data_IF_355046127185
#
_entry.id   IF_355046127185
#
_cell.length_a   1.000
_cell.length_b   1.000
_cell.length_c   1.000
_cell.angle_alpha   90.00
_cell.angle_beta   90.00
_cell.angle_gamma   90.00
#
_symmetry.space_group_name_H-M   'P 1'
#
loop_
_entity.id
_entity.type
_entity.pdbx_description
1 polymer ?
#
# COMPACT_ATOMS: atom_id res chain seq x y z
N UNK A 1 3.33 6.91 1.24
CA UNK A 1 2.31 6.22 0.16
C UNK A 1 0.95 6.47 1.31
N UNK A 2 0.03 7.32 0.77
CA UNK A 2 -1.06 8.13 1.62
C UNK A 2 -1.89 7.52 2.42
N UNK A 3 -2.96 8.22 3.53
CA UNK A 3 -4.15 7.52 3.93
C UNK A 3 -4.86 7.51 3.09
N UNK A 4 -4.66 8.63 1.91
CA UNK A 4 -6.09 8.41 1.20
C UNK A 4 -5.93 6.77 -0.02
N UNK A 5 -4.45 6.55 -0.25
CA UNK A 5 -4.51 5.40 -0.78
C UNK A 5 -5.10 4.50 -0.39
N UNK A 6 -4.90 4.02 1.08
CA UNK A 6 -5.57 3.07 2.34
C UNK A 6 -6.77 3.34 2.41
N UNK A 7 -7.50 4.53 2.33
CA UNK A 7 -8.90 4.57 2.47
C UNK A 7 -9.69 3.93 0.87
N UNK A 8 -8.92 4.23 -0.01
CA UNK A 8 -9.20 3.92 -1.55
C UNK A 8 -9.11 2.41 -1.80
N UNK A 9 -8.25 1.51 -0.66
CA UNK A 9 -8.36 0.30 -0.91
C UNK A 9 -9.33 -0.60 -0.19
N UNK A 10 -9.32 0.09 1.32
CA UNK A 10 -10.68 -0.18 1.72
C UNK A 10 -11.77 -0.16 1.46
N UNK A 11 -12.32 1.46 0.75
CA UNK A 11 -13.38 1.22 -0.01
C UNK A 11 -13.90 0.24 -1.50
N UNK A 12 -13.05 0.21 -1.75
CA UNK A 12 -12.50 -1.42 -3.10
C UNK A 12 -13.32 -2.58 -2.24
N UNK A 13 -12.56 -3.11 -0.86
CA UNK A 13 -13.05 -3.76 -0.35
C UNK A 13 -14.45 -4.01 0.50
N UNK A 14 -15.10 -3.08 0.47
CA UNK A 14 -16.38 -2.25 1.12
C UNK A 14 -16.98 -2.78 0.03
N UNK A 15 -16.78 -2.33 -1.14
CA UNK A 15 -17.75 -2.64 -2.50
C UNK A 15 -17.48 -4.66 -3.11
N UNK A 16 -16.67 -4.36 -2.89
CA UNK A 16 -16.38 -6.34 -3.52
C UNK A 16 -17.08 -7.41 -2.54
N UNK A 17 -17.15 -7.12 -1.22
CA UNK A 17 -17.62 -8.03 -0.10
C UNK A 17 -19.29 -7.30 -0.11
N UNK A 18 -19.78 -6.18 -0.74
CA UNK A 18 -20.98 -5.67 -1.38
C UNK A 18 -21.98 -6.43 -2.38
N UNK A 19 -20.86 -6.74 -3.19
CA UNK A 19 -21.12 -7.26 -4.68
C UNK A 19 -21.19 -8.83 -4.51
N UNK A 20 -20.69 -9.21 -3.77
CA UNK A 20 -20.45 -10.90 -3.75
C UNK A 20 -21.57 -11.07 -2.56
N UNK A 21 -22.68 -10.24 -1.75
CA UNK A 21 -23.82 -10.54 -1.23
C UNK A 21 -23.44 -10.87 0.41
N UNK A 22 -21.77 -10.37 0.83
CA UNK A 22 -21.47 -10.05 1.81
C UNK A 22 -22.02 -8.49 2.83
N UNK A 23 -22.06 -9.26 4.23
CA UNK A 23 -22.20 -7.64 5.02
C UNK A 23 -20.94 -7.69 5.69
N UNK A 24 -20.61 -6.22 5.15
CA UNK A 24 -19.01 -5.40 6.10
C UNK A 24 -19.72 -5.30 7.73
N UNK A 25 -18.45 -5.74 8.67
CA UNK A 25 -18.44 -4.94 9.83
C UNK A 25 -17.50 -4.17 9.99
N UNK A 26 -17.40 -3.27 9.94
CA UNK A 26 -16.39 -2.08 10.69
C UNK A 26 -16.22 -2.15 12.01
N UNK A 27 -14.71 -2.47 12.45
CA UNK A 27 -14.78 -2.30 13.35
C UNK A 27 -13.86 -0.70 13.66
N UNK A 28 -13.67 -0.73 15.63
CA UNK A 28 -13.07 0.20 15.91
C UNK A 28 -11.25 0.86 15.05
N UNK A 29 -11.15 1.42 14.63
CA UNK A 29 -10.08 1.94 14.20
C UNK A 29 -9.05 2.41 15.27
N UNK A 30 -7.65 1.42 15.56
CA UNK A 30 -6.96 1.37 16.50
C UNK A 30 -5.72 2.30 15.60
N UNK A 31 -5.12 3.29 17.26
CA UNK A 31 -3.62 4.05 16.23
C UNK A 31 -2.54 3.06 16.00
N UNK A 32 -1.77 3.02 15.21
CA UNK A 32 -0.78 1.65 14.58
C UNK A 32 0.31 2.33 15.81
N UNK A 33 0.45 3.11 15.66
CA UNK A 33 1.30 3.79 16.93
C UNK A 33 1.00 5.11 18.17
N UNK A 34 1.67 5.25 18.89
CA UNK A 34 1.66 6.67 20.04
C UNK A 34 1.87 7.83 19.21
N UNK A 35 1.39 8.99 19.75
CA UNK A 35 1.38 10.09 18.53
C UNK A 35 2.92 10.88 19.57
N UNK A 36 3.23 10.56 20.87
CA UNK A 36 4.39 10.65 21.05
C UNK A 36 5.65 10.41 20.50
N UNK A 37 5.47 9.08 20.29
CA UNK A 37 6.10 8.25 19.93
C UNK A 37 6.55 8.89 18.18
N UNK A 38 5.59 9.11 17.28
CA UNK A 38 5.80 9.98 16.06
C UNK A 38 6.36 10.80 16.32
N UNK A 39 5.93 12.29 16.88
CA UNK A 39 6.49 13.42 17.06
C UNK A 39 8.21 13.51 17.56
N UNK A 40 8.39 12.40 18.41
CA UNK A 40 9.67 12.17 18.64
C UNK A 40 10.80 11.65 17.62
N UNK A 41 9.88 10.75 16.47
CA UNK A 41 10.67 9.66 15.60
C UNK A 41 11.44 10.79 14.46
N UNK A 42 12.89 10.78 14.77
CA UNK A 42 13.67 11.43 13.46
C UNK A 42 13.04 10.72 11.85
N UNK A 43 13.11 11.33 10.57
CA UNK A 43 13.04 10.46 9.47
C UNK A 43 13.58 8.93 9.23
N UNK A 44 14.49 8.57 9.65
CA UNK A 44 14.75 7.26 9.40
C UNK A 44 14.02 6.25 9.76
N UNK A 45 13.76 6.61 11.26
CA UNK A 45 12.46 5.88 12.44
C UNK A 45 11.11 5.89 11.60
N UNK A 46 10.62 6.87 11.48
CA UNK A 46 9.12 7.33 10.48
C UNK A 46 9.53 6.07 9.32
N UNK A 47 10.28 6.12 7.98
CA UNK A 47 10.55 5.44 7.13
C UNK A 47 10.85 3.98 7.49
N UNK A 48 11.64 3.48 8.44
CA UNK A 48 11.50 1.89 9.19
C UNK A 48 10.24 1.47 9.38
N UNK A 49 8.87 2.45 10.00
CA UNK A 49 8.11 2.08 10.56
C UNK A 49 6.90 2.32 9.26
N UNK A 50 7.26 2.83 8.70
CA UNK A 50 6.64 2.37 7.22
C UNK A 50 6.82 1.10 6.55
N UNK A 51 7.94 0.70 6.30
CA UNK A 51 8.45 -0.49 5.93
C UNK A 51 7.89 -1.54 6.67
N UNK A 52 7.85 -1.59 7.82
CA UNK A 52 7.24 -2.60 8.94
C UNK A 52 5.71 -2.72 8.63
N UNK A 53 4.95 -1.37 8.29
CA UNK A 53 3.55 -1.40 8.49
C UNK A 53 3.44 -2.00 7.12
N UNK A 54 4.05 -1.51 5.62
CA UNK A 54 4.14 -2.43 4.71
C UNK A 54 3.98 -3.96 4.44
N UNK A 55 5.05 -4.21 5.39
CA UNK A 55 5.34 -5.86 5.35
C UNK A 55 4.24 -6.22 6.19
N UNK A 56 3.44 -6.05 7.11
CA UNK A 56 2.38 -6.11 7.87
C UNK A 56 1.47 -6.41 6.88
N UNK A 57 0.81 -5.62 6.19
CA UNK A 57 -0.16 -5.39 5.21
C UNK A 57 0.19 -6.82 4.13
N UNK A 58 1.23 -6.82 3.40
CA UNK A 58 1.63 -8.12 2.71
C UNK A 58 1.38 -9.42 3.33
N UNK A 59 1.75 -9.08 4.88
CA UNK A 59 1.49 -10.84 5.49
C UNK A 59 -0.14 -10.91 5.45
N UNK A 60 -0.98 -10.07 5.70
CA UNK A 60 -2.35 -9.70 5.83
C UNK A 60 -2.99 -10.41 4.47
N UNK A 61 -2.49 -10.20 3.13
CA UNK A 61 -2.85 -10.23 2.28
C UNK A 61 -2.51 -11.89 1.92
N UNK A 62 -1.46 -12.10 2.16
CA UNK A 62 -1.27 -13.83 1.64
C UNK A 62 -1.93 -14.73 2.80
N UNK A 63 -1.98 -14.84 3.91
CA UNK A 63 -3.40 -15.04 4.64
C UNK A 63 -4.35 -15.02 3.98
N UNK A 64 -5.10 -13.63 3.67
CA UNK A 64 -6.29 -13.66 3.13
C UNK A 64 -6.54 -14.63 1.82
N UNK A 65 -5.37 -14.64 1.09
CA UNK A 65 -5.62 -15.35 -0.12
C UNK A 65 -5.33 -16.92 0.34
N UNK A 66 -4.72 -16.96 1.34
CA UNK A 66 -4.77 -18.95 1.89
C UNK A 66 -6.22 -19.44 1.90
N UNK A 67 -6.71 -18.21 2.70
CA UNK A 67 -8.59 -18.25 3.27
C UNK A 67 -8.95 -18.59 2.08
N UNK A 68 -8.99 -17.79 0.72
CA UNK A 68 -9.89 -17.99 -0.37
C UNK A 68 -9.46 -18.77 -0.82
N UNK A 69 -8.19 -19.43 -1.28
CA UNK A 69 -7.58 -20.43 -1.94
C UNK A 69 -8.29 -21.61 -1.28
N UNK A 70 -8.42 -21.63 -0.30
CA UNK A 70 -8.86 -22.63 1.49
C UNK A 70 -10.57 -22.64 0.53
N UNK A 71 -10.71 -21.97 0.68
CA UNK A 71 -12.95 -21.70 0.14
C UNK A 71 -13.59 -21.59 -1.44
N UNK A 72 -11.95 -21.88 -2.52
CA UNK A 72 -11.75 -21.83 -4.06
C UNK A 72 -12.40 -21.32 -3.95
N UNK A 73 -12.25 -20.00 -3.83
CA UNK A 73 -12.70 -18.60 -4.42
C UNK A 73 -11.61 -18.30 -5.61
N UNK A 74 -11.71 -18.71 -6.60
CA UNK A 74 -11.04 -18.19 -7.63
C UNK A 74 -10.58 -17.09 -7.95
N UNK A 75 -11.72 -16.33 -8.35
CA UNK A 75 -11.54 -14.94 -8.17
C UNK A 75 -11.11 -14.01 -7.39
N UNK A 76 -11.48 -14.45 -6.00
CA UNK A 76 -10.70 -13.82 -5.02
C UNK A 76 -9.08 -13.95 -4.90
N UNK A 77 -8.50 -15.41 -5.29
CA UNK A 77 -6.98 -15.31 -5.53
C UNK A 77 -6.24 -14.68 -6.47
N UNK A 78 -7.16 -14.76 -7.80
CA UNK A 78 -6.51 -13.98 -8.90
C UNK A 78 -6.40 -12.26 -8.01
N UNK A 79 -7.48 -11.79 -8.05
CA UNK A 79 -7.62 -10.05 -7.62
C UNK A 79 -6.51 -10.18 -6.67
N UNK A 80 -6.06 -11.05 -5.51
CA UNK A 80 -4.91 -10.70 -4.32
C UNK A 80 -3.76 -10.67 -5.36
N UNK A 81 -3.50 -11.69 -5.55
CA UNK A 81 -2.33 -12.02 -6.34
C UNK A 81 -1.74 -10.71 -7.47
N UNK A 82 -2.28 -10.51 -8.50
CA UNK A 82 -2.50 -9.49 -9.54
C UNK A 82 -2.70 -8.26 -9.21
N UNK A 83 -3.55 -7.47 -7.97
CA UNK A 83 -4.00 -6.30 -7.46
C UNK A 83 -3.08 -5.50 -6.59
N UNK A 84 -2.96 -6.82 -5.52
CA UNK A 84 -2.29 -6.42 -4.26
C UNK A 84 -1.29 -6.85 -3.64
N UNK A 85 -0.80 -8.33 -3.71
CA UNK A 85 0.90 -8.41 -3.48
C UNK A 85 1.85 -8.33 -4.70
N UNK A 86 1.43 -8.34 -6.17
CA UNK A 86 2.69 -7.45 -7.22
C UNK A 86 2.86 -5.99 -6.63
N UNK A 87 1.66 -5.06 -6.50
CA UNK A 87 1.87 -3.59 -6.46
C UNK A 87 2.97 -3.82 -4.74
N UNK A 88 2.07 -4.65 -3.86
CA UNK A 88 2.93 -4.47 -2.49
C UNK A 88 4.21 -4.93 -2.10
N UNK A 89 4.50 -5.69 -3.13
CA UNK A 89 6.13 -6.02 -3.59
C UNK A 89 6.82 -4.66 -3.63
N UNK A 90 6.66 -3.79 -4.65
CA UNK A 90 7.13 -3.08 -5.30
C UNK A 90 7.00 -1.57 -4.63
N UNK A 91 5.73 -1.50 -3.91
CA UNK A 91 6.17 -0.76 -2.23
C UNK A 91 6.66 -0.65 -1.38
N UNK A 92 7.30 -1.95 -1.11
CA UNK A 92 7.93 -2.28 0.11
C UNK A 92 9.94 -2.04 -0.49
N UNK A 93 10.40 -2.51 -1.75
CA UNK A 93 11.48 -2.50 -2.41
C UNK A 93 11.51 -0.74 -2.45
N UNK A 94 10.85 -0.06 -2.95
CA UNK A 94 10.91 1.18 -3.17
C UNK A 94 11.23 1.98 -1.69
N UNK A 95 10.08 1.17 -0.75
CA UNK A 95 10.72 1.88 0.97
C UNK A 95 11.86 1.54 1.60
N UNK A 96 11.97 0.36 0.96
CA UNK A 96 13.87 -0.32 1.12
C UNK A 96 14.84 0.36 0.79
N UNK A 97 14.59 0.76 -0.92
CA UNK A 97 15.34 1.44 -1.19
C UNK A 97 15.55 2.65 -0.55
N UNK A 98 14.60 3.54 -0.68
CA UNK A 98 14.41 4.96 0.51
C UNK A 98 15.19 4.80 1.47
N UNK A 99 15.21 4.24 2.45
CA UNK A 99 15.41 3.44 3.82
C UNK A 99 17.00 3.37 3.66
N UNK A 100 17.54 2.73 2.76
CA UNK A 100 18.69 2.42 2.51
C UNK A 100 19.60 3.80 2.36
N UNK A 101 19.13 4.96 1.33
CA UNK A 101 19.60 5.88 0.77
C UNK A 101 19.62 6.59 1.58
N UNK A 102 18.60 6.86 2.53
CA UNK A 102 18.79 7.82 4.02
C UNK A 102 19.88 7.45 4.83
N UNK A 103 20.14 6.04 5.07
CA UNK A 103 21.15 5.83 5.81
C UNK A 103 22.39 6.03 5.23
N UNK A 104 22.67 5.77 3.67
CA UNK A 104 23.83 6.02 3.62
C UNK A 104 24.14 7.86 2.98
N UNK A 105 23.22 8.42 3.42
CA UNK A 105 22.94 9.83 3.02
C UNK A 105 23.70 10.52 4.42
N UNK A 106 24.85 11.80 3.86
CA UNK A 106 25.38 12.73 5.19
C UNK A 106 24.30 13.45 5.27
N UNK A 107 23.39 13.73 5.09
CA UNK A 107 22.45 14.87 5.28
C UNK A 107 21.12 14.10 5.09
N UNK A 108 20.13 13.70 5.67
CA UNK A 108 18.63 13.34 5.13
C UNK A 108 17.97 13.93 4.67
N UNK A 109 17.56 15.22 5.43
CA UNK A 109 17.36 16.64 5.42
C UNK A 109 17.47 17.23 3.03
N UNK A 110 18.60 16.63 3.08
CA UNK A 110 18.89 17.07 1.75
C UNK A 110 18.76 15.83 0.79
N UNK A 111 18.91 14.64 1.31
CA UNK A 111 18.54 13.53 0.42
C UNK A 111 16.97 13.38 -0.22
N UNK A 112 16.35 13.41 1.20
CA UNK A 112 14.51 13.74 1.29
C UNK A 112 13.87 14.91 0.13
N UNK A 113 14.95 15.87 0.13
CA UNK A 113 14.03 17.16 -0.78
C UNK A 113 14.26 16.66 -2.16
N UNK A 114 15.15 16.08 -2.65
CA UNK A 114 15.95 15.71 -3.71
C UNK A 114 15.55 14.21 -4.38
N UNK A 115 15.06 13.30 -3.32
CA UNK A 115 15.11 12.01 -3.93
C UNK A 115 13.72 11.62 -3.58
N UNK A 116 12.55 12.14 -2.45
CA UNK A 116 11.41 11.65 -2.30
C UNK A 116 10.46 12.58 -3.26
N UNK A 117 10.94 13.55 -3.16
CA UNK A 117 9.89 14.94 -4.32
C UNK A 117 9.83 14.27 -5.77
N UNK A 118 10.81 13.99 -6.19
CA UNK A 118 10.92 13.41 -7.39
C UNK A 118 10.05 11.92 -7.60
N UNK A 119 10.56 11.06 -7.19
CA UNK A 119 10.20 9.47 -6.54
C UNK A 119 8.59 9.46 -6.60
N UNK A 120 8.08 11.02 -5.47
CA UNK A 120 6.68 11.13 -5.29
C UNK A 120 5.74 11.17 -6.80
N UNK A 121 6.06 12.07 -7.30
CA UNK A 121 5.98 12.67 -8.85
C UNK A 121 5.78 10.88 -9.22
N UNK A 122 7.01 10.48 -10.02
CA UNK A 122 7.07 9.25 -10.47
C UNK A 122 6.15 8.37 -10.34
N UNK A 123 5.55 7.83 -8.83
CA UNK A 123 4.88 6.74 -8.57
C UNK A 123 3.02 7.83 -8.66
N UNK A 124 3.01 9.02 -8.32
CA UNK A 124 1.85 10.24 -9.34
C UNK A 124 1.79 9.44 -10.25
N UNK A 125 2.83 9.89 -11.37
CA UNK A 125 2.61 9.65 -12.75
C UNK A 125 2.48 8.14 -13.09
N UNK A 126 2.99 7.27 -12.53
CA UNK A 126 2.70 5.95 -12.59
C UNK A 126 1.18 5.18 -12.26
N UNK A 127 0.74 5.59 -10.93
CA UNK A 127 -0.54 5.21 -10.75
C UNK A 127 -1.75 6.18 -11.38
N UNK A 128 -1.28 7.33 -11.97
CA UNK A 128 -2.33 7.96 -13.21
C UNK A 128 -2.39 7.22 -13.87
N UNK A 129 -0.97 6.45 -14.81
CA UNK A 129 -1.44 6.25 -15.97
C UNK A 129 -2.13 4.61 -15.96
N UNK A 130 -1.35 4.17 -14.61
CA UNK A 130 -2.39 2.71 -14.98
C UNK A 130 -3.70 2.95 -14.45
N UNK A 131 -4.56 4.35 -13.86
CA UNK A 131 -5.70 4.56 -13.87
C UNK A 131 -6.04 4.40 -15.30
N UNK A 132 -5.37 5.46 -16.26
CA UNK A 132 -5.91 6.02 -17.69
C UNK A 132 -6.16 4.18 -18.02
N UNK A 133 -5.19 3.21 -18.27
CA UNK A 133 -5.00 2.13 -18.74
C UNK A 133 -6.45 0.90 -18.37
N UNK A 134 -7.25 1.63 -16.62
CA UNK A 134 -8.52 0.70 -16.48
C UNK A 134 -9.22 1.65 -17.38
N UNK A 135 -9.33 2.92 -17.48
CA UNK A 135 -10.32 3.61 -18.30
C UNK A 135 -10.64 2.70 -19.73
N UNK A 136 -9.66 2.62 -20.33
CA UNK A 136 -9.52 2.10 -21.77
C UNK A 136 -9.66 0.71 -22.34
N UNK A 137 -9.30 -0.18 -21.34
CA UNK A 137 -10.16 -1.32 -21.19
C UNK A 137 -11.60 -2.03 -20.48
N UNK A 138 -12.44 -0.94 -20.58
CA UNK A 138 -14.10 -0.68 -19.83
C UNK A 138 -14.76 -0.23 -21.05
N UNK A 139 -14.30 0.55 -21.92
CA UNK A 139 -15.15 1.45 -23.03
C UNK A 139 -15.38 0.51 -24.17
N UNK A 140 -15.06 -0.81 -24.54
CA UNK A 140 -15.41 -1.66 -25.47
C UNK A 140 -16.16 -3.12 -24.99
N UNK A 141 -16.55 -3.00 -24.54
CA UNK A 141 -17.96 -3.73 -24.39
C UNK A 141 -19.35 -3.38 -24.16
#
# INVERSE_FOLDING_TARGET
MCSTCARNIARYWIRCQTVRGGKVHLGPVRPLFDANDILQSGINLLVQMAVDVERKVEQSWRQLYQVMQTKGDISGCELIEHEFLQNQVGVIDLLVSYYNGLHHSKCPFTYDRENIREMCKEIRTQVGHSKIQSYFMNEND
#
